data_IF_246872511291
#
_entry.id   IF_246872511291
#
_cell.length_a   1.000
_cell.length_b   1.000
_cell.length_c   1.000
_cell.angle_alpha   90.00
_cell.angle_beta   90.00
_cell.angle_gamma   90.00
#
_symmetry.space_group_name_H-M   'P 1'
#
loop_
_entity.id
_entity.type
_entity.pdbx_description
1 polymer ?
#
# COMPACT_ATOMS: atom_id res chain seq x y z
N UNK A 1 19.74 20.93 -38.81
CA UNK A 1 18.42 20.24 -39.62
C UNK A 1 18.01 18.50 -39.31
N UNK A 2 19.09 17.86 -39.89
CA UNK A 2 19.37 16.47 -39.03
C UNK A 2 19.10 16.30 -37.67
N UNK A 3 19.70 16.85 -37.27
CA UNK A 3 19.33 16.58 -35.59
C UNK A 3 17.88 16.46 -34.93
N UNK A 4 17.21 17.83 -35.13
CA UNK A 4 15.86 18.34 -35.25
C UNK A 4 14.87 16.91 -35.89
N UNK A 5 15.19 16.86 -36.74
CA UNK A 5 14.30 15.45 -36.95
C UNK A 5 14.46 14.59 -36.32
N UNK A 6 15.77 13.75 -36.21
CA UNK A 6 15.89 12.37 -35.34
C UNK A 6 15.32 12.34 -34.20
N UNK A 7 15.13 13.91 -33.80
CA UNK A 7 14.41 13.77 -32.18
C UNK A 7 13.00 14.08 -32.35
N UNK A 8 12.33 14.44 -33.64
CA UNK A 8 11.36 14.62 -33.35
C UNK A 8 10.56 12.97 -33.39
N UNK A 9 10.97 12.24 -34.17
CA UNK A 9 11.40 10.98 -34.29
C UNK A 9 10.79 10.15 -33.31
N UNK A 10 12.05 10.19 -32.66
CA UNK A 10 12.10 9.45 -31.20
C UNK A 10 11.00 10.34 -30.35
N UNK A 11 10.90 11.29 -30.35
CA UNK A 11 10.17 11.64 -29.09
C UNK A 11 8.21 11.06 -29.50
N UNK A 12 8.25 11.21 -30.65
CA UNK A 12 6.96 10.84 -31.60
C UNK A 12 6.43 9.12 -31.02
N UNK A 13 8.28 8.33 -31.38
CA UNK A 13 8.27 7.04 -31.03
C UNK A 13 7.69 6.65 -30.08
N UNK A 14 8.39 7.39 -28.37
CA UNK A 14 8.29 7.06 -27.24
C UNK A 14 7.31 7.34 -27.11
N UNK A 15 6.49 8.67 -27.46
CA UNK A 15 5.05 8.77 -26.77
C UNK A 15 4.06 7.76 -27.13
N UNK A 16 4.22 7.02 -28.46
CA UNK A 16 3.25 6.24 -28.83
C UNK A 16 3.65 4.76 -28.29
N UNK A 17 4.72 4.54 -28.03
CA UNK A 17 5.26 3.34 -27.36
C UNK A 17 4.48 3.17 -25.63
N UNK A 18 5.04 4.55 -25.16
CA UNK A 18 4.00 4.53 -23.97
C UNK A 18 2.56 4.43 -23.32
N UNK A 19 1.99 5.07 -24.64
CA UNK A 19 0.64 5.35 -24.93
C UNK A 19 -0.03 3.44 -24.79
N UNK A 20 0.38 2.77 -25.68
CA UNK A 20 0.10 1.80 -26.16
C UNK A 20 0.68 0.86 -25.46
N UNK A 21 1.38 0.71 -24.70
CA UNK A 21 2.01 -0.08 -23.07
C UNK A 21 1.36 0.23 -22.21
N UNK A 22 1.21 1.74 -21.47
CA UNK A 22 -0.22 2.23 -20.87
C UNK A 22 -1.32 1.67 -20.69
N UNK A 23 -2.14 1.46 -21.68
CA UNK A 23 -3.20 1.00 -22.67
C UNK A 23 -3.60 -0.64 -22.55
N UNK A 24 -2.34 -1.12 -23.01
CA UNK A 24 -2.55 -2.78 -22.30
C UNK A 24 -2.27 -2.93 -21.05
N UNK A 25 -1.09 -2.18 -20.12
CA UNK A 25 -1.52 -2.68 -19.12
C UNK A 25 -2.63 -2.43 -17.95
N UNK A 26 -3.33 -1.21 -18.54
CA UNK A 26 -5.24 -1.16 -18.02
C UNK A 26 -5.62 -1.92 -18.16
N UNK A 27 -5.81 -2.38 -19.37
CA UNK A 27 -6.48 -3.72 -19.90
C UNK A 27 -6.40 -4.75 -19.14
N UNK A 28 -4.72 -5.24 -18.83
CA UNK A 28 -4.54 -6.86 -17.92
C UNK A 28 -4.83 -6.18 -16.41
N UNK A 29 -4.48 -4.86 -16.04
CA UNK A 29 -4.78 -4.47 -15.11
C UNK A 29 -6.71 -4.57 -14.13
N UNK A 30 -7.56 -4.44 -15.46
CA UNK A 30 -8.77 -4.21 -15.07
C UNK A 30 -9.40 -6.14 -15.41
N UNK A 31 -8.62 -6.63 -16.10
CA UNK A 31 -8.72 -8.10 -16.20
C UNK A 31 -9.12 -8.85 -14.85
N UNK A 32 -7.46 -8.45 -14.24
CA UNK A 32 -7.17 -8.71 -12.72
C UNK A 32 -7.91 -8.83 -11.93
N UNK A 33 -8.64 -7.40 -11.85
CA UNK A 33 -9.26 -6.96 -10.73
C UNK A 33 -10.94 -7.63 -10.46
N UNK A 34 -11.35 -7.84 -12.31
CA UNK A 34 -12.28 -8.84 -12.36
C UNK A 34 -12.13 -10.70 -12.35
N UNK A 35 -11.28 -10.81 -12.35
CA UNK A 35 -11.00 -11.92 -11.80
C UNK A 35 -10.28 -12.38 -10.17
N UNK A 36 -9.74 -11.36 -9.55
CA UNK A 36 -9.86 -11.01 -8.07
C UNK A 36 -11.05 -11.08 -7.62
N UNK A 37 -12.09 -10.11 -7.70
CA UNK A 37 -12.84 -10.52 -7.30
C UNK A 37 -13.79 -11.77 -7.38
N UNK A 38 -13.90 -12.67 -9.17
CA UNK A 38 -14.46 -13.71 -8.78
C UNK A 38 -13.98 -14.31 -7.69
N UNK A 39 -12.80 -14.66 -7.71
CA UNK A 39 -12.03 -15.95 -7.36
C UNK A 39 -12.51 -15.57 -6.03
N UNK A 40 -11.32 -14.24 -5.17
CA UNK A 40 -11.38 -14.06 -3.99
C UNK A 40 -12.80 -13.65 -2.70
N UNK A 41 -13.87 -13.10 -3.86
CA UNK A 41 -15.19 -12.67 -3.05
C UNK A 41 -15.56 -13.83 -2.45
N UNK A 42 -15.92 -13.90 -0.80
CA UNK A 42 -16.88 -14.75 -0.32
C UNK A 42 -18.26 -14.02 -0.19
N UNK A 43 -19.20 -15.11 -1.08
CA UNK A 43 -20.66 -15.46 -0.99
C UNK A 43 -21.30 -14.42 -0.16
N UNK A 44 -21.17 -15.09 1.42
CA UNK A 44 -21.68 -15.08 2.72
C UNK A 44 -20.79 -13.75 3.39
N UNK A 45 -20.18 -12.72 2.79
CA UNK A 45 -19.97 -11.51 3.12
C UNK A 45 -20.92 -10.33 2.71
N UNK A 46 -21.85 -9.83 3.50
CA UNK A 46 -23.08 -8.67 3.16
C UNK A 46 -22.18 -7.82 2.64
N UNK A 47 -22.36 -7.93 1.12
CA UNK A 47 -21.76 -6.87 0.51
C UNK A 47 -22.99 -5.74 -0.09
N UNK A 48 -22.91 -4.41 -0.22
CA UNK A 48 -23.61 -3.78 -0.91
C UNK A 48 -22.66 -3.15 -2.50
N UNK A 49 -24.10 -3.09 -3.57
CA UNK A 49 -23.36 -3.40 -4.57
C UNK A 49 -23.05 -1.94 -4.96
N UNK A 50 -23.18 -1.17 -4.16
CA UNK A 50 -22.72 0.40 -4.20
C UNK A 50 -21.41 0.13 -3.65
N UNK A 51 -20.97 -0.23 -2.59
CA UNK A 51 -19.95 -0.19 -2.32
C UNK A 51 -18.55 -1.14 -2.93
N UNK A 52 -19.16 -1.91 -3.83
CA UNK A 52 -18.65 -2.99 -4.70
C UNK A 52 -18.30 -1.87 -5.99
N UNK A 53 -19.17 -1.31 -6.11
CA UNK A 53 -19.06 -0.56 -7.60
C UNK A 53 -17.82 0.58 -7.23
N UNK A 54 -18.08 1.52 -6.17
CA UNK A 54 -16.93 2.37 -5.04
C UNK A 54 -15.37 1.12 -5.46
N UNK A 55 -15.50 0.25 -5.16
CA UNK A 55 -14.28 -0.79 -4.47
C UNK A 55 -13.21 -0.51 -6.24
N UNK A 56 -14.42 -0.81 -6.81
CA UNK A 56 -13.84 -0.86 -8.46
C UNK A 56 -13.14 0.80 -9.29
N UNK A 57 -14.42 1.45 -8.64
CA UNK A 57 -13.93 2.97 -9.04
C UNK A 57 -12.57 3.35 -8.29
N UNK A 58 -12.42 3.09 -7.10
CA UNK A 58 -10.89 3.51 -6.05
C UNK A 58 -10.19 3.10 -6.68
N UNK A 59 -10.09 1.51 -7.45
CA UNK A 59 -9.11 0.79 -7.88
C UNK A 59 -8.37 1.20 -9.69
N UNK A 60 -9.50 1.76 -10.36
CA UNK A 60 -8.97 2.33 -11.42
C UNK A 60 -7.56 3.73 -11.00
N UNK A 61 -8.13 4.40 -9.84
CA UNK A 61 -7.13 5.30 -9.37
C UNK A 61 -6.15 4.75 -9.19
N UNK A 62 -5.74 3.47 -8.58
CA UNK A 62 -4.82 2.80 -8.15
C UNK A 62 -4.36 1.95 -9.83
N UNK A 63 -4.48 1.79 -9.94
CA UNK A 63 -4.69 1.18 -11.91
C UNK A 63 -3.51 2.21 -12.29
N UNK A 64 -3.81 3.09 -12.72
CA UNK A 64 -3.58 4.65 -13.35
C UNK A 64 -2.26 5.00 -12.42
N UNK A 65 -2.51 4.95 -11.11
CA UNK A 65 -0.90 5.17 -10.42
C UNK A 65 0.54 4.22 -10.71
N UNK A 66 0.23 2.85 -10.69
CA UNK A 66 0.66 1.88 -11.38
C UNK A 66 1.19 1.84 -12.75
N UNK A 67 0.34 1.97 -13.42
CA UNK A 67 0.55 2.45 -14.75
C UNK A 67 1.81 3.24 -15.39
N UNK A 68 0.94 4.73 -14.72
CA UNK A 68 1.95 5.65 -14.80
C UNK A 68 3.58 5.68 -14.01
N UNK A 69 3.34 5.04 -13.04
CA UNK A 69 5.39 4.64 -12.64
C UNK A 69 5.80 3.88 -13.70
N UNK A 70 5.34 2.81 -14.72
CA UNK A 70 5.52 2.15 -15.37
C UNK A 70 6.08 2.97 -16.78
N UNK A 71 4.93 3.53 -16.46
CA UNK A 71 5.20 4.13 -17.90
C UNK A 71 6.25 5.15 -18.02
N UNK A 72 6.52 6.26 -17.36
CA UNK A 72 7.16 6.98 -17.12
C UNK A 72 8.66 6.38 -17.08
N UNK A 73 8.81 5.49 -16.78
CA UNK A 73 10.51 4.31 -16.54
C UNK A 73 10.45 4.09 -18.36
N UNK A 74 9.53 3.43 -18.89
CA UNK A 74 9.51 3.02 -20.40
C UNK A 74 9.79 4.64 -20.97
N UNK A 75 9.43 5.93 -20.73
CA UNK A 75 9.58 7.23 -21.40
C UNK A 75 11.03 7.60 -21.10
N UNK A 76 11.76 7.17 -19.85
CA UNK A 76 12.64 7.43 -19.71
C UNK A 76 13.86 7.08 -20.49
N UNK A 77 13.48 5.91 -20.14
CA UNK A 77 14.70 4.21 -20.93
C UNK A 77 14.45 4.86 -22.53
N UNK A 78 13.58 5.20 -23.29
CA UNK A 78 13.51 5.39 -24.42
C UNK A 78 14.24 6.68 -24.82
N UNK A 79 14.55 7.70 -23.90
CA UNK A 79 15.16 9.04 -24.03
C UNK A 79 16.85 8.89 -23.84
N UNK A 80 17.12 7.57 -22.75
CA UNK A 80 18.36 7.68 -22.56
C UNK A 80 19.26 6.79 -23.97
N UNK A 81 18.52 6.48 -25.01
CA UNK A 81 19.50 6.24 -25.98
C UNK A 81 20.40 7.27 -26.52
N UNK A 82 20.97 6.82 -27.00
CA UNK A 82 22.38 7.65 -27.68
C UNK A 82 22.25 8.20 -29.11
N UNK A 83 21.41 9.34 -29.37
CA UNK A 83 20.53 9.54 -30.72
C UNK A 83 21.07 8.73 -31.88
N UNK A 84 22.65 8.74 -32.20
CA UNK A 84 23.07 8.30 -33.44
C UNK A 84 22.63 6.55 -33.69
N UNK A 85 22.20 6.03 -32.85
CA UNK A 85 22.16 4.49 -32.23
C UNK A 85 20.64 4.47 -32.16
N UNK A 86 19.90 5.14 -32.02
CA UNK A 86 18.84 5.34 -31.66
C UNK A 86 17.89 3.97 -32.50
N UNK A 87 17.91 3.95 -33.73
CA UNK A 87 17.32 2.90 -34.78
C UNK A 87 18.08 1.96 -34.40
N UNK A 88 19.11 1.61 -33.87
CA UNK A 88 19.58 0.31 -33.66
C UNK A 88 19.69 -0.54 -32.54
N UNK A 89 19.17 0.64 -31.34
CA UNK A 89 18.51 0.10 -29.93
C UNK A 89 16.92 -0.09 -30.03
N UNK A 90 16.03 0.70 -30.70
CA UNK A 90 14.76 0.89 -30.95
C UNK A 90 13.89 -0.31 -31.15
N UNK A 91 14.52 -1.45 -31.53
CA UNK A 91 13.88 -2.81 -31.31
C UNK A 91 14.08 -3.61 -29.92
N UNK A 92 15.06 -3.16 -29.30
CA UNK A 92 15.91 -3.80 -28.05
C UNK A 92 15.05 -2.82 -26.64
N UNK A 93 14.26 -1.90 -27.36
CA UNK A 93 13.95 -0.81 -26.24
C UNK A 93 11.97 -0.97 -26.40
N UNK A 94 12.03 -1.99 -27.27
CA UNK A 94 10.31 -2.41 -27.84
C UNK A 94 10.32 -3.60 -26.74
N UNK A 95 11.46 -4.20 -26.65
CA UNK A 95 10.99 -5.45 -25.71
C UNK A 95 10.78 -5.55 -24.31
N UNK A 96 11.45 -3.76 -23.84
CA UNK A 96 11.31 -3.98 -22.57
C UNK A 96 9.77 -3.88 -21.40
N UNK A 97 8.77 -2.88 -22.73
CA UNK A 97 7.09 -2.83 -21.99
C UNK A 97 6.95 -4.74 -22.27
N UNK A 98 6.88 -5.27 -23.05
CA UNK A 98 6.84 -6.89 -22.99
C UNK A 98 7.07 -7.33 -22.03
N UNK A 99 7.92 -7.30 -21.39
CA UNK A 99 8.49 -8.37 -20.71
C UNK A 99 7.92 -7.76 -19.07
N UNK A 100 7.63 -6.71 -19.04
CA UNK A 100 7.12 -6.03 -17.86
C UNK A 100 5.64 -6.10 -18.04
N UNK A 101 4.77 -6.60 -18.83
CA UNK A 101 3.45 -6.99 -19.43
C UNK A 101 3.42 -8.63 -19.31
N UNK A 102 4.49 -9.21 -18.97
CA UNK A 102 4.65 -10.77 -18.49
C UNK A 102 4.68 -11.35 -17.08
N UNK A 103 5.96 -10.42 -17.04
CA UNK A 103 5.76 -9.92 -15.28
C UNK A 103 4.46 -9.96 -14.85
N UNK A 104 4.04 -8.24 -15.51
CA UNK A 104 2.72 -8.18 -14.50
C UNK A 104 1.87 -9.44 -14.51
N UNK A 105 1.41 -10.17 -15.76
CA UNK A 105 0.41 -11.27 -15.55
C UNK A 105 0.52 -12.32 -14.81
N UNK A 106 1.87 -12.75 -14.58
CA UNK A 106 2.61 -13.43 -13.51
C UNK A 106 2.25 -13.44 -12.51
N UNK A 107 2.75 -11.88 -11.96
CA UNK A 107 3.25 -11.52 -10.56
C UNK A 107 1.74 -11.88 -10.13
N UNK A 108 0.64 -10.61 -10.89
CA UNK A 108 -1.08 -10.69 -10.60
C UNK A 108 -1.55 -11.95 -10.47
N UNK A 109 -1.60 -13.15 -11.45
CA UNK A 109 -2.10 -14.31 -11.26
C UNK A 109 -1.57 -15.04 -10.33
N UNK A 110 0.08 -15.13 -9.30
CA UNK A 110 0.51 -15.25 -8.41
C UNK A 110 -0.19 -14.52 -7.34
N UNK A 111 -0.53 -13.45 -6.79
CA UNK A 111 -1.02 -12.45 -6.07
C UNK A 111 -2.88 -12.56 -5.92
N UNK A 112 -3.50 -13.42 -7.11
CA UNK A 112 -4.69 -14.06 -6.75
C UNK A 112 -4.51 -15.12 -6.10
N UNK A 113 -4.12 -16.00 -6.24
CA UNK A 113 -3.82 -17.24 -5.74
C UNK A 113 -3.38 -17.15 -4.07
N UNK A 114 -2.16 -15.64 -3.97
CA UNK A 114 -1.42 -15.98 -2.49
C UNK A 114 -2.75 -15.08 -1.71
N UNK A 115 -3.42 -13.76 -2.12
CA UNK A 115 -4.73 -13.27 -1.16
C UNK A 115 -5.58 -14.43 -0.59
N UNK A 116 -6.19 -15.56 -1.24
CA UNK A 116 -6.97 -16.47 -0.56
C UNK A 116 -6.41 -16.78 1.15
N UNK A 117 -4.69 -16.83 1.00
CA UNK A 117 -4.58 -17.71 2.19
C UNK A 117 -3.85 -16.47 2.93
N UNK A 118 -3.17 -15.62 2.32
CA UNK A 118 -2.54 -14.25 3.58
C UNK A 118 -3.49 -13.19 4.05
N UNK A 119 -4.67 -13.26 3.39
CA UNK A 119 -5.28 -11.93 3.41
C UNK A 119 -4.61 -10.66 3.33
N UNK A 120 -3.66 -11.05 2.14
CA UNK A 120 -3.27 -8.93 1.65
C UNK A 120 -2.33 -9.72 0.27
N UNK A 121 -2.25 -8.17 -0.29
CA UNK A 121 -1.71 -8.72 -1.47
C UNK A 121 -0.36 -8.84 -1.79
N UNK A 122 0.06 -9.77 -2.53
CA UNK A 122 1.64 -9.92 -2.65
C UNK A 122 2.76 -9.04 -3.02
N UNK A 123 3.29 -8.64 -2.40
CA UNK A 123 4.45 -7.08 -2.56
C UNK A 123 5.80 -7.78 -2.27
N UNK A 124 6.66 -7.18 -1.92
CA UNK A 124 7.90 -7.12 -1.85
C UNK A 124 8.30 -9.02 -1.67
N UNK A 125 7.48 -9.60 -1.12
CA UNK A 125 7.96 -10.99 -0.89
C UNK A 125 7.80 -12.11 -2.31
N UNK A 126 7.46 -11.28 -3.15
CA UNK A 126 7.38 -12.25 -4.72
C UNK A 126 8.83 -11.74 -5.20
N UNK A 127 9.76 -11.07 -4.76
CA UNK A 127 10.87 -11.01 -5.28
C UNK A 127 11.49 -12.04 -4.40
N UNK A 128 11.37 -11.95 -3.13
CA UNK A 128 12.29 -13.10 -2.23
C UNK A 128 12.05 -14.39 -2.51
N UNK A 129 10.26 -14.40 -2.93
CA UNK A 129 10.22 -15.90 -2.86
C UNK A 129 10.65 -16.73 -4.53
N UNK A 130 10.65 -15.26 -5.30
CA UNK A 130 11.46 -15.93 -6.91
C UNK A 130 12.58 -16.56 -6.62
N UNK A 131 13.52 -16.26 -5.11
CA UNK A 131 14.55 -16.82 -5.01
C UNK A 131 14.46 -18.54 -4.20
N UNK A 132 15.18 -18.52 -3.11
CA UNK A 132 15.09 -20.73 -2.85
C UNK A 132 13.69 -21.33 -2.41
N UNK A 133 12.57 -20.52 -2.55
CA UNK A 133 11.50 -21.06 -2.28
C UNK A 133 10.61 -21.01 -3.01
N UNK A 134 11.07 -21.10 -4.34
CA UNK A 134 10.24 -20.59 -5.41
C UNK A 134 9.47 -22.07 -6.14
N UNK A 135 10.19 -23.01 -6.10
CA UNK A 135 9.38 -24.34 -6.13
C UNK A 135 8.89 -24.97 -5.90
N UNK A 136 9.18 -24.84 -4.09
CA UNK A 136 8.09 -25.25 -3.11
C UNK A 136 6.72 -24.82 -3.01
N UNK A 137 6.78 -23.00 -3.75
CA UNK A 137 5.63 -22.28 -4.03
C UNK A 137 4.97 -23.02 -4.81
N UNK A 138 5.56 -22.64 -6.16
CA UNK A 138 4.81 -23.32 -7.32
C UNK A 138 4.53 -24.14 -7.90
N UNK A 139 5.38 -25.50 -7.15
CA UNK A 139 4.12 -26.80 -6.76
C UNK A 139 3.11 -26.94 -5.99
N UNK A 140 3.27 -26.34 -5.06
CA UNK A 140 1.94 -26.29 -4.30
C UNK A 140 1.20 -25.42 -5.02
N UNK A 141 1.14 -24.08 -5.78
CA UNK A 141 0.16 -24.13 -6.43
C UNK A 141 -0.27 -24.32 -7.47
N UNK A 142 0.49 -25.21 -8.57
CA UNK A 142 0.12 -26.26 -9.53
C UNK A 142 -0.70 -27.18 -8.87
N UNK A 143 -0.51 -27.50 -7.36
CA UNK A 143 -1.47 -28.56 -7.15
C UNK A 143 -2.79 -28.13 -6.47
N UNK A 144 -2.51 -26.79 -6.03
CA UNK A 144 -3.66 -26.35 -5.49
C UNK A 144 -5.28 -26.13 -6.58
N UNK A 145 -4.47 -25.09 -7.75
CA UNK A 145 -5.36 -24.55 -8.97
C UNK A 145 -5.05 -24.96 -10.21
N UNK A 146 -4.56 -25.86 -10.98
CA UNK A 146 -4.24 -25.93 -12.38
C UNK A 146 -4.82 -25.24 -12.91
N UNK A 147 -6.18 -25.47 -13.32
CA UNK A 147 -7.04 -24.88 -14.32
C UNK A 147 -7.20 -23.39 -14.55
N UNK A 148 -6.60 -22.61 -13.04
CA UNK A 148 -6.17 -21.19 -12.69
C UNK A 148 -4.89 -20.88 -13.49
N UNK A 149 -4.36 -21.80 -13.54
CA UNK A 149 -2.78 -21.55 -13.78
C UNK A 149 -2.86 -21.71 -15.23
N UNK A 150 -3.53 -22.59 -15.74
CA UNK A 150 -3.36 -22.84 -17.46
C UNK A 150 -4.20 -21.41 -17.84
N UNK A 151 -5.16 -21.14 -17.40
CA UNK A 151 -5.92 -19.43 -17.58
C UNK A 151 -4.64 -18.83 -17.43
N UNK A 152 -3.54 -18.99 -16.53
CA UNK A 152 -2.49 -17.16 -16.53
C UNK A 152 -1.98 -17.93 -17.93
N UNK A 153 -1.18 -19.31 -18.12
CA UNK A 153 -0.52 -19.10 -19.19
C UNK A 153 -0.99 -18.43 -20.69
N UNK A 154 -2.32 -19.68 -20.81
CA UNK A 154 -3.43 -19.11 -22.04
C UNK A 154 -3.25 -16.96 -22.61
N UNK A 155 -3.50 -16.73 -21.30
CA UNK A 155 -3.46 -14.92 -21.00
C UNK A 155 -1.89 -14.48 -21.40
N UNK A 156 -0.79 -15.07 -20.89
CA UNK A 156 0.29 -14.80 -21.36
C UNK A 156 0.65 -14.84 -22.49
N UNK A 157 0.45 -15.98 -23.29
CA UNK A 157 0.65 -16.04 -24.66
C UNK A 157 -0.23 -15.66 -25.50
N UNK A 158 -1.40 -15.13 -25.28
CA UNK A 158 -2.72 -14.15 -25.74
C UNK A 158 -2.15 -12.97 -25.62
N UNK A 159 -1.66 -12.32 -24.60
CA UNK A 159 -1.63 -10.84 -24.37
C UNK A 159 0.20 -10.32 -25.25
N UNK A 160 0.79 -11.39 -24.63
CA UNK A 160 2.44 -11.39 -25.49
C UNK A 160 2.03 -11.45 -26.94
N UNK A 161 1.13 -12.04 -27.73
CA UNK A 161 1.17 -12.70 -28.95
C UNK A 161 0.10 -10.74 -29.40
N UNK A 162 -0.47 -10.53 -28.80
CA UNK A 162 -1.39 -9.25 -29.21
C UNK A 162 -0.82 -7.98 -29.24
N UNK A 163 -0.01 -7.97 -28.23
CA UNK A 163 1.09 -6.81 -27.67
C UNK A 163 1.64 -6.64 -28.79
N UNK A 164 2.70 -7.81 -29.02
CA UNK A 164 3.67 -7.63 -30.07
C UNK A 164 3.39 -7.60 -31.64
N UNK A 165 1.78 -8.01 -31.89
CA UNK A 165 1.52 -7.38 -33.06
C UNK A 165 1.76 -6.42 -33.29
N UNK A 166 1.12 -5.56 -32.38
CA UNK A 166 0.61 -4.27 -32.26
C UNK A 166 1.95 -3.13 -31.93
N UNK A 167 2.77 -3.87 -31.36
CA UNK A 167 4.38 -2.92 -31.31
C UNK A 167 4.67 -3.04 -33.08
N UNK A 168 4.81 -4.42 -33.44
CA UNK A 168 5.07 -4.07 -34.74
C UNK A 168 4.58 -3.08 -36.36
N UNK A 169 2.90 -3.10 -35.78
CA UNK A 169 2.19 -2.10 -36.52
C UNK A 169 3.12 -0.71 -35.82
N UNK A 170 2.92 -0.41 -34.75
CA UNK A 170 3.31 0.68 -34.38
C UNK A 170 5.20 0.94 -34.86
N UNK A 171 5.88 0.35 -35.26
CA UNK A 171 7.23 0.45 -35.83
C UNK A 171 7.22 0.75 -37.31
N UNK A 172 6.17 0.16 -38.11
CA UNK A 172 6.23 0.41 -39.17
C UNK A 172 5.46 1.91 -39.79
N UNK A 173 4.66 2.22 -39.07
CA UNK A 173 3.84 3.63 -39.03
C UNK A 173 4.41 5.14 -38.43
N UNK A 174 6.23 4.31 -38.63
CA UNK A 174 7.00 5.76 -38.03
C UNK A 174 7.40 6.89 -39.07
N UNK A 175 6.39 7.91 -39.59
CA UNK A 175 6.21 8.82 -40.04
C UNK A 175 6.10 10.18 -39.18
N UNK A 176 7.34 11.16 -38.86
CA UNK A 176 7.15 12.67 -38.22
C UNK A 176 7.25 13.18 -39.19
N UNK A 177 5.64 13.89 -39.34
CA UNK A 177 5.27 14.93 -40.00
C UNK A 177 5.53 16.54 -38.83
N UNK A 178 5.81 15.44 -37.52
CA UNK A 178 5.40 16.97 -36.27
C UNK A 178 6.71 17.53 -36.23
N UNK A 179 6.02 19.03 -36.04
CA UNK A 179 7.76 19.55 -35.17
C UNK A 179 8.33 19.54 -34.42
N UNK A 180 9.73 19.95 -34.05
CA UNK A 180 10.26 19.31 -32.81
C UNK A 180 9.78 20.01 -31.92
N UNK A 181 9.12 21.22 -32.04
CA UNK A 181 8.95 22.24 -30.54
C UNK A 181 7.55 21.39 -29.90
N UNK A 182 6.71 21.29 -30.92
CA UNK A 182 4.91 20.41 -31.12
C UNK A 182 5.79 19.04 -30.01
N UNK A 183 6.98 18.31 -30.54
CA UNK A 183 7.00 17.13 -30.09
C UNK A 183 7.72 16.95 -28.31
N UNK A 184 8.43 18.37 -27.82
CA UNK A 184 8.79 18.26 -26.82
C UNK A 184 7.66 18.85 -25.98
N UNK A 185 6.77 19.52 -26.30
CA UNK A 185 5.28 20.17 -25.57
C UNK A 185 4.36 18.80 -25.47
N UNK A 186 4.29 18.34 -26.50
CA UNK A 186 3.34 16.99 -25.72
C UNK A 186 3.35 16.24 -24.99
N UNK A 187 5.34 15.96 -24.86
CA UNK A 187 6.16 14.99 -24.11
C UNK A 187 6.20 15.65 -22.49
N UNK A 188 5.75 17.08 -22.34
CA UNK A 188 6.38 17.53 -21.33
C UNK A 188 4.68 17.80 -20.44
N UNK A 189 3.71 17.15 -21.19
CA UNK A 189 2.24 17.82 -21.31
C UNK A 189 1.99 16.53 -20.93
N UNK A 190 2.68 15.17 -21.75
CA UNK A 190 2.64 14.06 -20.92
C UNK A 190 3.36 13.44 -19.58
N UNK A 191 4.28 13.90 -19.47
CA UNK A 191 5.20 13.76 -17.85
C UNK A 191 4.22 14.61 -16.79
N UNK A 192 3.42 15.78 -17.19
CA UNK A 192 2.85 16.27 -16.24
C UNK A 192 1.55 15.18 -15.51
N UNK A 193 0.67 15.43 -16.87
CA UNK A 193 0.09 14.26 -16.58
C UNK A 193 0.52 13.03 -16.00
N UNK A 194 1.28 12.11 -16.22
CA UNK A 194 1.85 11.37 -15.52
C UNK A 194 2.54 11.59 -14.20
N UNK A 195 2.41 12.47 -13.83
CA UNK A 195 2.97 12.96 -12.34
C UNK A 195 2.09 13.48 -11.44
N UNK A 196 0.28 13.89 -11.93
CA UNK A 196 -0.57 13.96 -11.37
C UNK A 196 -1.56 12.44 -11.37
N UNK A 197 -1.01 11.40 -12.49
CA UNK A 197 -1.65 9.85 -12.03
C UNK A 197 -0.87 9.17 -11.35
N UNK A 198 0.40 9.22 -11.04
CA UNK A 198 1.43 8.76 -10.25
C UNK A 198 1.18 9.52 -8.71
N UNK A 199 1.02 10.57 -8.49
CA UNK A 199 0.39 11.33 -6.97
C UNK A 199 -1.14 10.32 -7.11
N UNK A 200 -1.60 9.81 -7.45
CA UNK A 200 -2.91 9.52 -8.00
C UNK A 200 -4.16 10.55 -7.05
N UNK A 201 -3.86 11.97 -7.98
CA UNK A 201 -4.65 13.11 -8.17
C UNK A 201 -4.12 14.26 -7.72
N UNK A 202 -4.67 15.62 -7.59
CA UNK A 202 -4.12 16.81 -6.74
C UNK A 202 -4.35 16.54 -4.99
N UNK A 203 -4.55 15.74 -4.79
CA UNK A 203 -4.27 15.81 -2.90
C UNK A 203 -2.97 15.70 -2.43
N UNK A 204 -2.64 16.32 -0.92
CA UNK A 204 -1.30 16.76 -0.28
C UNK A 204 -0.55 15.40 -0.51
N UNK A 205 -0.49 13.83 -0.39
CA UNK A 205 0.86 12.85 -0.33
C UNK A 205 0.10 12.26 -1.17
N UNK A 206 1.58 11.57 -1.68
CA UNK A 206 1.14 10.73 -3.22
C UNK A 206 0.22 9.53 -2.63
N UNK A 207 -0.37 9.07 -3.44
CA UNK A 207 -1.38 7.85 -3.22
C UNK A 207 -0.81 6.74 -2.79
N UNK A 208 -1.08 6.49 -1.62
CA UNK A 208 -0.67 4.66 -0.86
C UNK A 208 -1.63 3.99 -0.80
N UNK A 209 -1.07 2.48 -0.17
CA UNK A 209 -2.03 1.18 -0.01
C UNK A 209 -2.98 1.79 1.40
N UNK A 210 -2.86 2.75 2.28
CA UNK A 210 -3.99 3.17 3.35
C UNK A 210 -4.87 3.82 2.75
N UNK A 211 -4.69 4.51 1.80
CA UNK A 211 -5.58 5.02 0.81
C UNK A 211 -7.17 4.30 0.52
N UNK A 212 -7.04 3.10 0.44
CA UNK A 212 -8.05 2.02 -0.14
C UNK A 212 -8.94 1.68 0.89
N UNK A 213 -8.65 2.12 2.13
CA UNK A 213 -9.76 1.77 3.22
C UNK A 213 -11.02 2.87 3.46
N UNK A 214 -11.75 2.53 1.91
CA UNK A 214 -12.70 3.31 2.10
C UNK A 214 -14.29 2.98 2.37
N UNK A 215 -14.19 1.69 3.09
CA UNK A 215 -15.28 0.40 3.79
C UNK A 215 -14.69 -0.13 4.39
N UNK A 216 -15.77 -0.83 5.58
CA UNK A 216 -15.72 -1.66 6.64
C UNK A 216 -15.44 -3.04 6.21
N UNK A 217 -15.80 -2.96 5.03
CA UNK A 217 -15.21 -4.58 4.29
C UNK A 217 -13.77 -4.42 4.23
N UNK A 218 -12.93 -5.19 4.57
CA UNK A 218 -11.85 -5.72 4.45
C UNK A 218 -11.36 -6.14 2.84
N UNK A 219 -12.42 -6.76 2.61
CA UNK A 219 -12.15 -7.59 0.92
C UNK A 219 -12.26 -6.65 -0.06
N UNK A 220 -13.15 -5.53 0.04
CA UNK A 220 -13.75 -4.49 -0.80
C UNK A 220 -12.50 -3.17 -0.53
N UNK A 221 -12.12 -3.33 0.19
CA UNK A 221 -10.47 -2.07 0.45
C UNK A 221 -9.51 -2.60 -0.17
N UNK A 222 -9.60 -4.46 -0.21
CA UNK A 222 -7.91 -4.86 -0.81
C UNK A 222 -8.70 -4.79 -2.22
N UNK A 223 -9.95 -5.04 -2.65
CA UNK A 223 -10.42 -5.10 -4.26
C UNK A 223 -9.82 -3.80 -4.51
N UNK A 224 -9.82 -2.97 -4.03
CA UNK A 224 -9.19 -1.13 -5.17
C UNK A 224 -7.69 -1.74 -5.24
N UNK A 225 -6.72 -2.44 -4.57
CA UNK A 225 -5.62 -2.19 -4.56
C UNK A 225 -5.21 -3.54 -5.90
N UNK A 226 -3.85 -3.07 -6.40
CA UNK A 226 -3.44 -4.10 -7.12
C UNK A 226 -2.14 -4.71 -6.75
N UNK A 227 -1.40 -6.37 -6.93
CA UNK A 227 -0.28 -6.71 -6.09
C UNK A 227 0.60 -5.91 -6.86
N UNK A 228 0.85 -5.30 -8.02
CA UNK A 228 1.66 -4.89 -8.73
C UNK A 228 2.22 -3.14 -8.36
N UNK A 229 1.17 -2.57 -8.03
CA UNK A 229 1.36 -1.31 -6.79
C UNK A 229 1.76 -1.51 -5.46
N UNK A 230 1.03 -2.58 -4.99
CA UNK A 230 2.19 -3.11 -3.10
C UNK A 230 3.23 -3.69 -3.38
N UNK A 231 4.03 -4.03 -4.50
CA UNK A 231 5.34 -4.53 -4.60
C UNK A 231 6.02 -3.08 -4.73
N UNK A 232 5.74 -2.01 -5.79
CA UNK A 232 6.16 -0.64 -6.00
C UNK A 232 6.05 0.17 -4.48
N UNK A 233 5.34 -0.01 -4.04
CA UNK A 233 5.06 0.94 -2.64
C UNK A 233 6.03 0.09 -1.45
N UNK A 234 6.32 -1.11 -1.69
CA UNK A 234 6.54 -2.08 -0.56
C UNK A 234 8.36 -1.47 -0.66
N UNK A 235 8.62 -1.61 -2.30
CA UNK A 235 9.78 -1.59 -2.25
C UNK A 235 10.79 0.06 -1.73
N UNK A 236 9.60 0.97 -1.62
CA UNK A 236 10.13 2.40 -0.85
C UNK A 236 10.34 2.13 0.69
N UNK A 237 9.99 0.83 1.04
CA UNK A 237 10.03 0.70 2.64
C UNK A 237 11.36 -0.12 2.91
N UNK A 238 12.02 -1.13 2.37
CA UNK A 238 12.77 -1.68 1.66
C UNK A 238 14.29 -1.64 3.16
N UNK A 239 14.02 -0.81 3.62
CA UNK A 239 15.18 -0.41 4.79
C UNK A 239 14.73 -1.27 6.11
N UNK A 240 14.32 -2.23 6.38
CA UNK A 240 13.67 -3.81 7.68
C UNK A 240 15.40 -3.26 7.58
N UNK A 241 15.72 -3.79 9.30
CA UNK A 241 17.07 -4.00 9.34
C UNK A 241 17.08 -5.69 9.17
N UNK A 242 18.73 -5.72 9.39
CA UNK A 242 18.46 -7.36 9.06
C UNK A 242 18.01 -7.68 10.21
N UNK A 243 16.70 -8.45 10.59
CA UNK A 243 16.25 -8.58 12.30
C UNK A 243 16.61 -10.13 11.36
N UNK A 244 17.16 -10.56 12.87
CA UNK A 244 17.67 -12.36 12.96
C UNK A 244 16.02 -13.10 13.01
N UNK A 245 16.09 -13.94 12.49
CA UNK A 245 14.34 -14.37 12.58
C UNK A 245 14.66 -15.79 12.95
N UNK A 246 14.21 -15.81 14.35
CA UNK A 246 13.94 -16.67 15.09
C UNK A 246 12.49 -17.49 14.44
N UNK A 247 12.41 -18.85 14.53
CA UNK A 247 11.48 -19.84 14.40
C UNK A 247 9.96 -19.77 15.23
N UNK A 248 8.98 -19.10 14.48
CA UNK A 248 7.28 -19.06 14.83
C UNK A 248 6.89 -19.08 16.08
N UNK A 249 7.39 -20.66 16.23
CA UNK A 249 6.86 -21.11 17.60
C UNK A 249 7.70 -20.25 18.85
N UNK A 250 8.74 -20.07 18.47
CA UNK A 250 10.09 -19.52 19.31
C UNK A 250 9.56 -17.96 19.74
N UNK A 251 8.69 -17.52 18.38
CA UNK A 251 8.00 -16.43 18.92
C UNK A 251 7.23 -15.98 19.60
N UNK A 252 6.40 -16.85 19.11
CA UNK A 252 4.96 -17.12 20.19
C UNK A 252 4.86 -17.31 21.32
N UNK A 253 6.33 -17.71 21.77
CA UNK A 253 6.26 -18.20 23.09
C UNK A 253 6.89 -16.97 23.99
N UNK A 254 8.11 -16.02 23.18
CA UNK A 254 8.80 -14.87 23.83
C UNK A 254 7.46 -14.53 23.94
N UNK A 255 6.61 -13.73 22.70
CA UNK A 255 5.66 -13.33 22.76
C UNK A 255 4.02 -12.99 23.96
N UNK A 256 4.24 -14.42 24.06
CA UNK A 256 3.26 -14.92 25.26
C UNK A 256 3.96 -14.64 26.29
N UNK A 257 4.89 -14.79 26.85
CA UNK A 257 5.30 -14.76 28.16
C UNK A 257 5.51 -12.97 28.81
N UNK A 258 6.26 -12.67 27.68
CA UNK A 258 5.58 -10.79 27.81
C UNK A 258 4.59 -10.05 28.21
N UNK A 259 3.81 -10.99 27.41
CA UNK A 259 1.98 -9.89 27.49
C UNK A 259 1.21 -11.06 28.82
N UNK A 260 1.78 -12.07 29.33
CA UNK A 260 1.28 -12.56 29.99
C UNK A 260 1.17 -12.20 31.18
N UNK A 261 -0.58 -11.91 32.11
CA UNK A 261 -0.39 -11.76 33.95
C UNK A 261 -1.12 -12.60 34.00
N UNK A 262 -1.42 -12.60 35.34
CA UNK A 262 -2.23 -13.52 36.40
C UNK A 262 -3.67 -13.47 35.80
N UNK A 263 -4.30 -12.55 35.30
CA UNK A 263 -5.97 -12.60 35.20
C UNK A 263 -6.10 -12.82 33.70
N UNK A 264 -4.81 -13.26 32.84
CA UNK A 264 -5.14 -13.42 31.09
C UNK A 264 -5.22 -14.74 30.72
N UNK A 265 -6.19 -15.30 29.56
CA UNK A 265 -5.63 -16.33 29.73
C UNK A 265 -5.75 -16.29 27.95
N UNK A 266 -4.74 -17.06 26.82
CA UNK A 266 -4.59 -17.65 25.99
C UNK A 266 -5.91 -17.81 25.34
N UNK A 267 -6.38 -18.07 24.25
CA UNK A 267 -7.95 -18.92 23.80
C UNK A 267 -8.15 -19.35 22.43
N UNK A 268 -6.51 -18.98 21.59
CA UNK A 268 -6.41 -19.49 20.31
C UNK A 268 -5.55 -19.88 20.01
N UNK A 269 -5.54 -20.94 18.86
CA UNK A 269 -4.01 -21.50 18.46
C UNK A 269 -4.13 -20.45 16.80
N UNK A 270 -4.73 -20.39 16.54
CA UNK A 270 -4.65 -19.74 15.08
C UNK A 270 -4.65 -18.12 15.02
N UNK A 271 -4.86 -17.69 16.55
CA UNK A 271 -4.14 -15.97 17.08
C UNK A 271 -3.24 -16.45 18.21
N UNK A 272 -2.61 -16.63 18.04
CA UNK A 272 -1.75 -17.30 19.03
C UNK A 272 -1.48 -15.85 20.56
N UNK A 273 -1.76 -14.55 19.95
CA UNK A 273 -1.50 -13.87 21.22
C UNK A 273 -3.07 -13.26 21.99
N UNK A 274 -4.51 -13.94 20.97
CA UNK A 274 -5.52 -13.76 21.25
C UNK A 274 -5.63 -14.17 22.88
N UNK A 275 -6.06 -13.46 23.59
CA UNK A 275 -6.21 -13.60 25.32
C UNK A 275 -8.01 -13.08 25.96
N UNK A 276 -8.17 -13.83 26.49
CA UNK A 276 -9.14 -13.30 27.55
C UNK A 276 -8.81 -12.54 28.67
N UNK A 277 -9.54 -11.32 29.36
CA UNK A 277 -9.03 -10.79 30.50
C UNK A 277 -9.93 -11.00 31.52
N UNK A 278 -10.39 -11.52 33.03
CA UNK A 278 -11.69 -11.48 33.42
C UNK A 278 -11.32 -10.36 33.74
N UNK A 279 -12.68 -10.10 33.61
CA UNK A 279 -13.22 -8.58 33.67
C UNK A 279 -13.38 -8.48 35.33
N UNK A 280 -13.18 -7.00 35.85
CA UNK A 280 -13.75 -6.61 37.36
C UNK A 280 -15.46 -6.60 37.18
N UNK A 281 -16.01 -6.93 38.46
CA UNK A 281 -17.39 -7.30 38.10
C UNK A 281 -18.48 -5.88 38.04
N UNK A 282 -17.77 -4.60 38.61
CA UNK A 282 -18.64 -3.76 38.67
C UNK A 282 -18.46 -2.49 38.59
N UNK A 283 -17.89 -1.99 37.36
CA UNK A 283 -18.40 -0.38 37.15
C UNK A 283 -19.50 -0.29 35.86
N UNK A 284 -19.94 1.04 35.95
CA UNK A 284 -20.99 1.59 34.75
C UNK A 284 -19.89 2.07 33.71
N UNK A 285 -19.77 2.03 32.64
CA UNK A 285 -18.97 2.23 31.51
C UNK A 285 -19.06 3.51 31.30
N UNK A 286 -17.52 4.16 31.70
CA UNK A 286 -17.31 5.28 31.83
C UNK A 286 -16.79 6.25 30.34
N UNK A 287 -17.44 7.20 29.86
CA UNK A 287 -17.29 8.18 29.30
C UNK A 287 -15.82 8.12 28.84
N UNK A 288 -14.52 7.80 27.75
CA UNK A 288 -13.07 7.58 27.33
C UNK A 288 -12.85 8.86 26.93
N UNK A 289 -12.04 9.57 27.25
CA UNK A 289 -11.13 10.99 25.93
C UNK A 289 -9.66 10.52 26.41
N UNK A 290 -9.40 10.28 24.90
CA UNK A 290 -8.15 10.40 24.98
C UNK A 290 -7.51 11.57 24.41
N UNK A 291 -5.91 12.22 25.03
CA UNK A 291 -5.89 12.92 24.41
C UNK A 291 -4.23 13.17 24.09
N UNK A 292 -4.00 12.87 22.29
CA UNK A 292 -2.72 12.51 22.05
C UNK A 292 -2.05 14.27 21.53
N UNK A 293 -1.12 13.84 22.27
CA UNK A 293 -0.34 14.87 22.38
C UNK A 293 1.04 15.02 21.20
N UNK A 294 1.11 15.68 19.98
CA UNK A 294 1.96 15.40 18.97
C UNK A 294 3.05 15.86 19.33
N UNK A 295 4.26 15.74 19.32
CA UNK A 295 5.56 15.94 19.41
C UNK A 295 6.28 16.53 21.07
N UNK A 296 5.53 15.29 21.65
CA UNK A 296 5.42 15.66 23.61
C UNK A 296 6.06 14.66 23.99
N UNK A 297 7.48 15.35 24.34
CA UNK A 297 8.65 14.50 24.78
C UNK A 297 8.92 14.84 26.70
N UNK A 298 8.88 13.90 27.26
CA UNK A 298 8.84 13.86 28.63
C UNK A 298 10.32 14.65 29.27
N UNK A 299 11.11 14.95 28.42
CA UNK A 299 12.60 16.33 28.73
C UNK A 299 11.79 17.34 28.95
N UNK A 300 10.16 17.93 28.74
CA UNK A 300 9.97 18.87 29.13
C UNK A 300 8.62 19.17 30.20
N UNK A 301 8.59 17.79 31.32
CA UNK A 301 7.60 17.70 32.17
C UNK A 301 8.88 18.35 33.57
N UNK A 302 8.09 18.82 34.47
CA UNK A 302 8.87 19.67 35.43
C UNK A 302 10.32 19.87 35.02
N UNK A 303 10.27 20.61 33.43
CA UNK A 303 11.60 21.28 32.96
C UNK A 303 11.58 22.66 33.11
N UNK A 304 12.12 23.69 33.11
CA UNK A 304 12.31 25.32 33.39
C UNK A 304 13.23 25.64 32.73
N UNK A 305 12.94 26.36 31.82
CA UNK A 305 13.57 27.28 30.99
C UNK A 305 14.99 28.21 31.28
N UNK A 306 16.66 28.10 30.72
CA UNK A 306 17.09 28.20 31.28
C UNK A 306 17.50 30.12 31.39
N UNK A 307 16.88 30.25 30.04
CA UNK A 307 16.97 31.75 30.11
C UNK A 307 15.59 32.72 30.31
N UNK A 308 14.75 32.06 30.77
CA UNK A 308 13.25 32.81 31.15
C UNK A 308 13.09 32.42 32.39
N UNK A 309 13.88 32.79 33.67
CA UNK A 309 13.90 33.51 34.67
C UNK A 309 13.35 31.61 35.81
N UNK A 310 14.07 31.03 35.01
CA UNK A 310 13.40 29.70 34.88
C UNK A 310 12.10 29.17 35.57
N UNK A 311 11.02 29.81 35.02
CA UNK A 311 9.60 29.25 34.35
C UNK A 311 9.48 27.91 34.06
N UNK A 312 8.83 27.32 34.52
CA UNK A 312 8.03 25.76 34.23
C UNK A 312 7.51 25.64 32.52
N UNK A 313 8.17 24.81 31.71
CA UNK A 313 7.73 24.70 30.61
C UNK A 313 5.99 24.30 30.66
N UNK A 314 6.06 23.14 31.41
CA UNK A 314 4.62 22.75 31.16
C UNK A 314 3.59 22.39 32.55
N UNK A 315 4.00 23.55 33.13
CA UNK A 315 2.94 24.24 34.73
C UNK A 315 1.37 23.32 34.92
N UNK A 316 0.98 23.86 33.96
CA UNK A 316 -0.44 22.49 33.90
C UNK A 316 -0.81 21.53 33.83
N UNK A 317 0.65 21.25 33.33
CA UNK A 317 0.73 19.23 33.01
C UNK A 317 1.00 18.93 34.58
N UNK A 318 2.68 19.56 34.97
CA UNK A 318 2.86 19.23 36.58
C UNK A 318 1.95 18.92 37.42
N UNK A 319 0.37 20.31 37.44
CA UNK A 319 -0.34 20.13 37.78
C UNK A 319 -1.36 18.35 37.89
N UNK A 320 -1.60 18.56 36.53
CA UNK A 320 -2.43 17.73 36.04
C UNK A 320 -1.75 15.62 37.13
N UNK A 321 -0.80 15.73 36.96
CA UNK A 321 0.41 14.56 37.26
C UNK A 321 -0.11 13.79 38.67
N UNK A 322 -0.26 15.19 39.69
CA UNK A 322 -0.70 15.25 40.90
C UNK A 322 -1.99 14.87 41.50
N UNK A 323 -2.67 14.82 40.45
CA UNK A 323 -4.23 14.49 40.39
C UNK A 323 -4.38 13.08 39.62
N UNK A 324 -3.07 12.57 38.82
CA UNK A 324 -3.59 10.93 38.39
C UNK A 324 -2.61 10.21 38.04
N UNK A 325 -3.02 9.26 37.43
CA UNK A 325 -2.25 8.12 37.61
C UNK A 325 -0.74 8.86 36.39
N UNK A 326 0.92 8.92 36.90
CA UNK A 326 1.52 9.29 35.69
C UNK A 326 2.95 8.00 35.52
N UNK A 327 3.10 7.79 34.73
CA UNK A 327 3.59 6.93 34.12
C UNK A 327 5.04 7.48 33.83
N UNK A 328 5.95 7.39 34.87
CA UNK A 328 7.06 8.43 34.27
C UNK A 328 8.14 7.51 33.03
N UNK A 329 8.01 5.93 33.24
CA UNK A 329 9.28 5.28 32.22
C UNK A 329 8.20 4.75 30.88
N UNK A 330 7.22 5.86 30.33
CA UNK A 330 6.34 5.64 29.26
C UNK A 330 7.01 6.13 27.87
N UNK A 331 7.43 4.90 26.58
CA UNK A 331 7.99 5.62 25.36
C UNK A 331 7.22 5.03 24.38
N UNK A 332 7.39 6.00 23.41
CA UNK A 332 6.82 5.46 22.27
C UNK A 332 7.18 4.45 21.96
N UNK A 333 6.48 3.87 20.90
CA UNK A 333 6.80 2.59 19.65
C UNK A 333 7.34 3.19 18.65
N UNK A 334 7.35 4.89 18.37
CA UNK A 334 8.56 5.26 16.99
C UNK A 334 8.59 6.68 16.95
N UNK A 335 9.36 6.90 16.13
CA UNK A 335 9.44 8.51 16.07
C UNK A 335 8.32 9.28 15.05
N UNK A 336 7.88 8.87 14.63
CA UNK A 336 7.08 9.58 13.76
C UNK A 336 5.21 9.62 14.25
N UNK A 337 4.65 10.16 14.56
CA UNK A 337 2.97 10.29 14.44
C UNK A 337 2.24 9.23 13.63
N UNK A 338 2.45 8.92 12.71
CA UNK A 338 1.84 7.53 12.28
C UNK A 338 2.50 6.47 12.78
N UNK A 339 3.48 5.91 13.83
CA UNK A 339 3.95 4.74 14.61
C UNK A 339 3.17 4.85 15.90
N UNK A 340 3.15 6.31 16.85
CA UNK A 340 2.73 6.22 17.57
C UNK A 340 0.79 6.23 17.57
N UNK A 341 0.23 7.02 16.46
CA UNK A 341 -1.37 6.66 16.18
C UNK A 341 -1.78 5.13 15.71
N UNK A 342 -0.42 4.91 15.20
CA UNK A 342 -1.09 3.09 14.89
C UNK A 342 -1.42 2.38 16.33
N UNK A 343 0.26 2.48 16.91
CA UNK A 343 0.03 1.65 18.08
C UNK A 343 -0.61 1.86 19.43
N UNK A 344 -1.00 3.29 19.54
CA UNK A 344 -2.15 4.04 20.54
C UNK A 344 -3.53 3.24 19.78
N UNK A 345 -4.00 3.23 18.55
CA UNK A 345 -5.44 3.27 18.62
C UNK A 345 -5.14 1.29 17.90
N UNK A 346 -4.38 0.34 17.80
CA UNK A 346 -4.37 -1.02 17.57
C UNK A 346 -3.64 -1.70 18.52
N UNK A 347 -2.97 -1.08 19.34
CA UNK A 347 -2.11 -2.11 20.54
C UNK A 347 -1.11 -2.91 19.38
N UNK A 348 -0.91 -2.44 18.52
CA UNK A 348 0.49 -3.30 17.93
C UNK A 348 1.32 -2.25 17.65
N UNK A 349 2.49 -2.71 17.82
CA UNK A 349 3.62 -1.80 17.71
C UNK A 349 3.99 -1.81 16.04
N UNK A 350 4.70 -0.68 15.45
CA UNK A 350 5.00 -0.64 14.51
C UNK A 350 6.88 -1.70 13.99
N UNK A 351 6.93 -1.69 12.68
CA UNK A 351 8.25 -2.59 12.41
C UNK A 351 9.46 -1.71 12.56
N UNK A 352 10.20 -1.60 12.88
CA UNK A 352 11.76 -1.16 12.47
C UNK A 352 11.80 -0.77 11.46
N UNK A 353 12.13 0.22 11.31
CA UNK A 353 12.07 1.28 9.56
C UNK A 353 10.77 1.38 8.85
N UNK A 354 9.88 0.66 9.22
CA UNK A 354 8.14 0.71 8.61
C UNK A 354 7.66 1.43 9.37
N UNK A 355 6.21 2.38 8.11
CA UNK A 355 5.41 2.69 9.15
C UNK A 355 4.07 2.07 8.47
N UNK A 356 3.27 1.11 9.20
CA UNK A 356 2.53 0.48 8.61
C UNK A 356 1.17 0.95 8.15
N UNK A 357 0.67 1.93 8.44
CA UNK A 357 0.32 2.99 7.86
C UNK A 357 0.21 3.26 6.95
N UNK A 358 1.11 3.53 6.44
CA UNK A 358 1.62 3.34 4.57
C UNK A 358 1.64 2.24 4.04
N UNK A 359 1.25 1.51 4.87
CA UNK A 359 1.76 -0.48 3.94
C UNK A 359 0.20 -0.59 3.64
N UNK A 360 0.48 -2.31 2.96
CA UNK A 360 -0.76 -2.38 3.09
C UNK A 360 -1.50 -3.47 4.25
N UNK A 361 -0.26 -3.67 5.21
CA UNK A 361 -0.52 -4.20 6.45
C UNK A 361 -1.46 -3.30 7.31
N UNK A 362 -1.67 -2.05 7.16
CA UNK A 362 -2.47 -1.37 7.71
C UNK A 362 -4.14 -2.03 7.19
N UNK A 363 -4.16 -2.32 6.12
CA UNK A 363 -5.73 -2.37 5.67
C UNK A 363 -5.69 -4.14 5.78
N UNK A 364 -5.07 -4.72 6.45
CA UNK A 364 -4.82 -6.02 6.68
C UNK A 364 -6.11 -6.29 8.07
N UNK A 365 -6.78 -7.71 8.04
CA UNK A 365 -7.41 -7.67 10.16
C UNK A 365 -7.34 -7.51 11.00
N UNK A 366 -6.65 -6.21 10.91
CA UNK A 366 -6.69 -5.32 12.81
C UNK A 366 -7.40 -4.77 12.88
N UNK A 367 -8.28 -4.70 13.77
CA UNK A 367 -8.90 -4.09 14.48
C UNK A 367 -8.61 -3.20 15.51
N UNK A 368 -8.95 -2.17 15.55
CA UNK A 368 -8.74 -1.04 16.53
C UNK A 368 -9.69 -1.26 17.68
N UNK A 369 -9.32 -0.40 18.50
CA UNK A 369 -9.94 0.57 19.67
C UNK A 369 -11.02 1.11 19.36
N UNK A 370 -11.63 1.76 18.67
CA UNK A 370 -13.04 2.03 18.33
C UNK A 370 -13.95 0.21 18.09
N UNK A 371 -13.53 -0.20 17.08
CA UNK A 371 -14.25 -1.43 16.36
C UNK A 371 -14.27 -2.43 17.98
N UNK A 372 -13.09 -2.73 19.27
CA UNK A 372 -13.40 -3.14 20.28
C UNK A 372 -14.42 -2.20 21.32
N UNK A 373 -13.93 -0.88 21.35
CA UNK A 373 -15.34 -0.22 22.35
C UNK A 373 -16.62 -0.73 21.60
N UNK A 374 -16.56 -0.19 20.14
CA UNK A 374 -18.22 -1.03 20.04
C UNK A 374 -18.88 -1.82 20.09
N UNK A 375 -18.12 -3.37 20.40
CA UNK A 375 -18.56 -4.25 21.44
C UNK A 375 -19.11 -3.93 22.69
N UNK A 376 -18.40 -3.27 23.20
CA UNK A 376 -19.06 -2.61 24.74
C UNK A 376 -20.38 -1.65 24.40
N UNK A 377 -20.40 -1.15 23.53
CA UNK A 377 -21.59 -0.46 23.27
C UNK A 377 -21.60 1.00 23.38
N UNK A 378 -19.65 1.69 22.94
CA UNK A 378 -19.31 2.97 23.04
C UNK A 378 -19.59 3.47 20.85
N UNK A 379 -20.06 4.84 21.38
CA UNK A 379 -19.86 5.64 20.27
C UNK A 379 -18.55 6.36 19.93
N UNK A 380 -17.82 5.92 19.09
CA UNK A 380 -16.15 6.54 18.89
C UNK A 380 -16.13 7.67 17.86
N UNK A 381 -15.40 8.76 18.04
CA UNK A 381 -15.57 9.96 18.16
C UNK A 381 -14.37 9.83 17.78
N UNK A 382 -13.34 10.64 16.76
CA UNK A 382 -12.31 10.78 16.18
C UNK A 382 -11.89 12.31 16.21
N UNK A 383 -10.98 13.35 16.70
CA UNK A 383 -11.19 14.85 16.22
C UNK A 383 -9.85 15.15 16.29
N UNK A 384 -9.49 15.81 14.57
CA UNK A 384 -8.14 16.22 14.52
C UNK A 384 -7.92 17.84 14.31
N UNK A 385 -7.12 18.81 14.51
CA UNK A 385 -7.54 20.05 13.87
C UNK A 385 -6.90 19.90 12.32
N UNK A 386 -6.13 19.16 11.93
CA UNK A 386 -5.23 19.01 11.21
C UNK A 386 -6.09 18.54 9.83
N UNK A 387 -5.85 18.41 8.14
CA UNK A 387 -6.29 17.34 7.43
C UNK A 387 -6.33 15.96 7.76
N UNK A 388 -7.44 15.10 7.98
CA UNK A 388 -7.64 13.88 8.18
C UNK A 388 -6.94 13.16 6.98
N UNK A 389 -7.06 14.03 5.65
CA UNK A 389 -6.31 13.12 4.67
C UNK A 389 -4.98 12.85 4.70
N UNK A 390 -4.51 13.83 5.40
CA UNK A 390 -2.96 13.62 5.70
C UNK A 390 -2.33 12.56 6.17
N UNK A 391 -1.47 11.84 5.51
CA UNK A 391 -0.85 10.33 5.91
C UNK A 391 -1.89 9.26 6.42
N UNK A 392 -2.80 9.32 5.33
CA UNK A 392 -4.01 7.93 5.43
C UNK A 392 -4.68 8.20 6.99
N UNK A 393 -5.04 8.89 7.36
CA UNK A 393 -5.28 8.70 9.03
C UNK A 393 -6.86 8.62 8.88
N UNK A 394 -7.53 9.26 8.07
CA UNK A 394 -9.65 9.27 7.47
C UNK A 394 -9.38 7.60 7.43
N UNK A 395 -9.29 7.12 6.17
CA UNK A 395 -9.60 6.09 6.05
C UNK A 395 -9.10 4.59 7.29
N UNK A 396 -7.94 5.16 7.27
CA UNK A 396 -7.82 3.81 8.40
C UNK A 396 -8.33 4.03 9.52
N UNK A 397 -8.41 5.44 10.29
CA UNK A 397 -9.62 5.67 11.99
C UNK A 397 -10.79 4.92 11.73
N UNK A 398 -11.26 4.80 9.95
CA UNK A 398 -12.72 4.32 9.62
C UNK A 398 -12.55 3.33 10.16
N UNK A 399 -11.99 2.39 9.81
CA UNK A 399 -11.33 1.15 9.56
C UNK A 399 -11.32 0.43 11.06
N UNK A 400 -10.54 1.47 11.89
CA UNK A 400 -10.24 0.60 13.06
C UNK A 400 -11.63 1.14 14.48
N UNK A 401 -12.99 1.63 13.55
CA UNK A 401 -13.80 1.76 13.76
C UNK A 401 -14.17 3.01 14.47
N UNK A 402 -14.32 4.10 14.04
CA UNK A 402 -14.33 5.14 14.55
C UNK A 402 -15.29 5.58 13.74
N UNK A 403 -16.60 6.24 13.97
CA UNK A 403 -18.13 6.39 13.05
C UNK A 403 -17.85 7.46 12.93
N UNK A 404 -17.51 8.65 13.66
CA UNK A 404 -17.77 10.16 13.57
C UNK A 404 -16.61 10.73 13.91
N UNK A 405 -15.92 11.40 12.41
CA UNK A 405 -14.38 12.10 12.44
C UNK A 405 -14.74 13.20 12.35
N UNK A 406 -13.93 14.59 13.22
CA UNK A 406 -14.27 16.01 12.95
C UNK A 406 -12.72 16.50 12.83
#
# INVERSE_FOLDING_TARGET
MKFKFYQSIQNSFSLKLSLYSGLAYFFILTIYRILFFIYNHNTDEKTNTTEIIKAFLFGIRFDLSTISIIVIFILAISFAGNFKYFFKYQKQLTFIPLIILEWMVLHLGADILYFKNSNKHLGYEAIVFLGKDFTVIFRSALNADLFFILGIFITLIGAGLIFFKGLNTLRTTITSNTNYIQSISHNVLFICILVVLIRGGFQKSPISPGNAAFSKNFFLNNLALNGVFTVLSDLKWKNSPNIQKIKIEEAILIARNEISYPESQFISSRYPILRKTKAKPNTTPPNIVLVILESWTGKFINSKLPDFQSKEITPIFNKLIQKGVYFQNFFSTGGRTSNGLFAILTSIPDRPGFSTIHSQNALANVGGLGNVLKYAGYDSIFIYGGELDFENIKPLVKHWGYDTLY
#
